data_IF_126213128007
#
_entry.id   IF_126213128007
#
_cell.length_a   1.000
_cell.length_b   1.000
_cell.length_c   1.000
_cell.angle_alpha   90.00
_cell.angle_beta   90.00
_cell.angle_gamma   90.00
#
_symmetry.space_group_name_H-M   'P 1'
#
loop_
_entity.id
_entity.type
_entity.pdbx_description
1 polymer ?
#
# COMPACT_ATOMS: atom_id res chain seq x y z
N UNK A 1 -6.12 0.37 -19.66
CA UNK A 1 -6.04 -0.58 -18.64
C UNK A 1 -5.29 -2.24 -19.05
N UNK A 2 -4.99 -2.85 -18.35
CA UNK A 2 -3.91 -4.21 -18.37
C UNK A 2 -5.00 -5.84 -17.89
N UNK A 3 -6.16 -5.15 -16.89
CA UNK A 3 -7.12 -6.00 -16.08
C UNK A 3 -7.56 -7.17 -17.18
N UNK A 4 -8.27 -7.13 -18.26
CA UNK A 4 -8.88 -7.87 -19.28
C UNK A 4 -7.86 -9.09 -19.26
N UNK A 5 -6.84 -8.36 -19.97
CA UNK A 5 -5.41 -9.53 -20.52
C UNK A 5 -4.99 -9.87 -19.42
N UNK A 6 -4.96 -9.33 -18.50
CA UNK A 6 -4.05 -10.52 -17.17
C UNK A 6 -5.28 -11.33 -16.30
N UNK A 7 -6.80 -11.25 -16.43
CA UNK A 7 -8.24 -12.07 -16.46
C UNK A 7 -7.73 -13.41 -17.32
N UNK A 8 -7.59 -12.97 -18.50
CA UNK A 8 -7.19 -13.89 -19.85
C UNK A 8 -6.61 -14.84 -19.84
N UNK A 9 -5.22 -14.33 -19.34
CA UNK A 9 -4.22 -14.84 -19.00
C UNK A 9 -3.74 -16.33 -17.89
N UNK A 10 -4.38 -15.32 -16.49
CA UNK A 10 -4.78 -16.15 -15.19
C UNK A 10 -5.85 -17.33 -15.56
N UNK A 11 -6.54 -17.58 -16.68
CA UNK A 11 -7.40 -17.98 -16.97
C UNK A 11 -7.13 -19.40 -18.09
N UNK A 12 -6.54 -19.02 -19.14
CA UNK A 12 -5.79 -20.11 -19.84
C UNK A 12 -4.54 -20.42 -19.00
N UNK A 13 -3.75 -19.94 -18.16
CA UNK A 13 -2.29 -20.53 -17.82
C UNK A 13 -2.49 -21.08 -16.09
N UNK A 14 -3.29 -20.60 -15.60
CA UNK A 14 -3.96 -21.44 -14.46
C UNK A 14 -2.79 -21.53 -13.45
N UNK A 15 -1.94 -20.23 -12.91
CA UNK A 15 -0.97 -20.00 -12.19
C UNK A 15 -1.32 -20.81 -10.55
N UNK A 16 0.11 -21.00 -9.90
CA UNK A 16 -0.54 -21.38 -8.71
C UNK A 16 -0.64 -19.94 -7.62
N UNK A 17 -0.02 -19.29 -8.40
CA UNK A 17 -0.24 -17.22 -7.46
C UNK A 17 0.19 -16.11 -8.51
N UNK A 18 -0.50 -14.84 -7.98
CA UNK A 18 0.14 -14.03 -8.15
C UNK A 18 1.06 -12.96 -7.93
N UNK A 19 2.21 -12.80 -8.25
CA UNK A 19 2.93 -11.58 -7.89
C UNK A 19 2.81 -10.42 -8.69
N UNK A 20 2.29 -8.96 -7.90
CA UNK A 20 2.19 -7.67 -8.87
C UNK A 20 2.72 -6.59 -7.96
N UNK A 21 2.83 -5.21 -8.72
CA UNK A 21 3.03 -4.19 -8.35
C UNK A 21 1.74 -3.82 -7.50
N UNK A 22 1.84 -3.12 -6.51
CA UNK A 22 1.01 -2.67 -5.21
C UNK A 22 -0.32 -1.72 -5.96
N UNK A 23 0.59 -0.83 -7.10
CA UNK A 23 -0.14 0.36 -7.56
C UNK A 23 -1.47 -0.54 -8.76
N UNK A 24 -1.66 -2.09 -8.72
CA UNK A 24 -2.09 -3.08 -9.19
C UNK A 24 -3.20 -3.74 -8.70
N UNK A 25 -3.91 -2.87 -8.10
CA UNK A 25 -4.99 -3.40 -7.06
C UNK A 25 -6.05 -4.15 -7.78
N UNK A 26 -6.39 -4.10 -8.25
CA UNK A 26 -6.86 -5.19 -9.54
C UNK A 26 -6.61 -5.81 -9.43
N UNK A 27 -5.19 -6.71 -9.19
CA UNK A 27 -4.90 -7.85 -9.63
C UNK A 27 -5.91 -9.05 -8.24
N UNK A 28 -5.47 -8.34 -7.14
CA UNK A 28 -6.32 -8.94 -6.02
C UNK A 28 -7.74 -10.03 -6.15
N UNK A 29 -8.43 -8.77 -7.22
CA UNK A 29 -9.68 -9.05 -7.71
C UNK A 29 -9.22 -10.78 -8.21
N UNK A 30 -8.69 -10.67 -9.12
CA UNK A 30 -8.06 -11.64 -9.94
C UNK A 30 -8.25 -13.15 -9.18
N UNK A 31 -6.67 -12.51 -8.39
CA UNK A 31 -6.63 -13.37 -7.59
C UNK A 31 -7.85 -14.22 -6.77
N UNK A 32 -8.24 -13.59 -6.11
CA UNK A 32 -9.85 -13.87 -5.44
C UNK A 32 -10.44 -14.58 -6.52
N UNK A 33 -11.12 -14.18 -7.62
CA UNK A 33 -11.91 -15.00 -8.30
C UNK A 33 -10.99 -16.50 -8.82
N UNK A 34 -10.12 -16.37 -8.79
CA UNK A 34 -9.42 -17.44 -8.73
C UNK A 34 -9.24 -18.47 -8.16
N UNK A 35 -9.36 -18.02 -7.10
CA UNK A 35 -8.63 -18.93 -6.15
C UNK A 35 -7.35 -18.78 -5.41
N UNK A 36 -6.70 -18.11 -5.80
CA UNK A 36 -4.92 -18.50 -6.08
C UNK A 36 -4.70 -17.17 -4.95
N UNK A 37 -3.65 -17.33 -4.37
CA UNK A 37 -3.12 -16.21 -3.84
C UNK A 37 -2.08 -14.95 -4.30
N UNK A 38 -2.45 -13.90 -3.60
CA UNK A 38 -1.58 -12.78 -4.53
C UNK A 38 -0.40 -12.33 -3.31
N UNK A 39 0.67 -11.98 -4.15
CA UNK A 39 1.88 -11.25 -3.75
C UNK A 39 2.31 -10.13 -3.99
N UNK A 40 1.99 -9.18 -3.12
CA UNK A 40 2.60 -7.75 -3.48
C UNK A 40 4.06 -7.30 -3.92
N UNK A 41 4.50 -6.72 -4.97
CA UNK A 41 5.80 -6.21 -4.71
C UNK A 41 5.76 -4.83 -4.59
N UNK A 42 6.35 -4.02 -3.61
CA UNK A 42 5.96 -2.56 -3.36
C UNK A 42 7.15 -2.01 -3.86
N UNK A 43 8.44 -2.69 -4.45
CA UNK A 43 9.40 -1.92 -4.53
C UNK A 43 10.68 -1.02 -3.98
N UNK A 44 10.32 -0.85 -3.12
CA UNK A 44 10.72 -0.24 -1.64
C UNK A 44 11.63 -0.90 -0.57
N UNK A 45 12.20 -0.45 0.38
CA UNK A 45 12.80 -1.15 1.61
C UNK A 45 11.55 -1.13 2.99
N UNK A 46 12.32 -2.14 3.72
CA UNK A 46 11.19 -2.63 4.70
C UNK A 46 10.72 -0.57 5.47
N UNK A 47 12.11 -0.28 5.50
CA UNK A 47 11.80 0.75 6.54
C UNK A 47 10.98 1.93 5.88
N UNK A 48 10.97 2.00 4.61
CA UNK A 48 10.16 2.76 3.77
C UNK A 48 8.69 2.61 3.58
N UNK A 49 8.29 1.21 3.97
CA UNK A 49 7.04 0.36 4.10
C UNK A 49 6.59 0.53 5.43
N UNK A 50 6.91 0.15 6.22
CA UNK A 50 6.96 0.50 7.98
C UNK A 50 6.74 1.93 8.39
N UNK A 51 7.54 2.87 7.95
CA UNK A 51 7.11 4.30 8.06
C UNK A 51 6.02 4.36 7.52
N UNK A 52 5.82 4.50 5.95
CA UNK A 52 4.51 4.34 5.40
C UNK A 52 3.78 4.06 5.99
N UNK A 53 3.25 2.54 6.82
CA UNK A 53 2.07 2.03 7.55
C UNK A 53 1.96 2.92 8.82
N UNK A 54 3.27 3.18 9.55
CA UNK A 54 3.15 3.48 10.80
C UNK A 54 2.44 5.02 10.58
N UNK A 55 2.38 5.91 9.68
CA UNK A 55 2.21 7.34 9.08
C UNK A 55 0.99 7.36 9.01
N UNK A 56 0.11 6.15 8.02
CA UNK A 56 -1.05 6.14 7.75
C UNK A 56 -1.83 5.51 8.69
N UNK A 57 -1.56 4.80 9.75
CA UNK A 57 -2.74 4.73 10.43
C UNK A 57 -3.13 5.57 11.71
N UNK A 58 -1.62 5.98 12.16
CA UNK A 58 -1.90 7.40 13.45
C UNK A 58 -1.98 8.76 13.04
N UNK A 59 -2.64 8.36 11.16
CA UNK A 59 -3.15 9.91 10.65
C UNK A 59 -3.25 10.90 11.37
N UNK A 60 -1.86 11.70 10.65
CA UNK A 60 -1.62 13.09 11.20
C UNK A 60 -3.02 13.70 11.50
N UNK A 61 -3.81 14.23 12.09
CA UNK A 61 -3.88 15.09 12.83
C UNK A 61 -3.43 16.32 13.44
N UNK A 62 -2.14 16.03 12.61
CA UNK A 62 -1.44 17.20 13.38
C UNK A 62 -1.62 18.01 11.93
N UNK A 63 -2.27 19.39 11.98
CA UNK A 63 -2.29 20.29 11.64
C UNK A 63 -1.15 21.17 12.40
N UNK A 64 -0.16 20.42 11.35
CA UNK A 64 1.39 20.75 11.36
C UNK A 64 1.16 22.03 10.01
N UNK A 65 1.34 23.82 11.15
CA UNK A 65 1.35 24.77 10.44
C UNK A 65 2.49 25.16 9.70
N UNK A 66 3.23 23.84 9.20
CA UNK A 66 4.65 24.29 8.59
C UNK A 66 5.15 22.56 7.69
N UNK A 67 5.61 22.89 6.43
CA UNK A 67 5.84 21.77 5.58
C UNK A 67 7.29 20.83 6.52
N UNK A 68 8.28 22.41 6.93
CA UNK A 68 9.25 21.96 7.36
C UNK A 68 9.69 21.60 8.83
N UNK A 69 9.01 21.79 9.53
CA UNK A 69 9.10 21.19 10.77
C UNK A 69 8.65 20.09 11.23
N UNK A 70 9.78 18.80 11.68
CA UNK A 70 9.87 17.43 11.65
C UNK A 70 8.83 17.24 13.36
N UNK A 71 8.12 16.12 12.96
CA UNK A 71 7.13 15.69 13.91
C UNK A 71 7.72 13.94 13.88
N UNK A 72 7.22 13.71 15.15
CA UNK A 72 7.09 12.19 15.34
C UNK A 72 6.82 11.25 15.17
N UNK A 73 7.12 9.94 15.03
CA UNK A 73 5.69 9.03 13.78
C UNK A 73 6.13 7.90 14.83
N UNK A 74 4.77 7.77 15.60
CA UNK A 74 4.75 6.26 16.51
C UNK A 74 4.35 5.17 15.74
N UNK A 75 4.80 3.91 16.66
CA UNK A 75 4.71 2.63 16.08
C UNK A 75 6.36 1.39 15.06
N UNK A 76 7.34 2.86 15.03
CA UNK A 76 8.44 1.98 14.71
C UNK A 76 9.33 1.62 16.31
N UNK A 77 10.38 1.04 15.91
CA UNK A 77 10.91 -0.31 17.25
C UNK A 77 11.99 1.57 17.96
N UNK A 78 12.14 2.25 16.93
CA UNK A 78 13.19 3.23 17.12
C UNK A 78 12.71 4.61 16.58
N UNK A 79 12.78 5.90 17.41
CA UNK A 79 12.37 7.08 17.15
C UNK A 79 12.64 7.36 15.84
N UNK A 80 11.70 8.01 15.04
CA UNK A 80 11.64 8.60 13.51
C UNK A 80 11.16 9.71 13.72
N UNK A 81 11.84 10.85 13.20
CA UNK A 81 11.45 12.35 12.87
C UNK A 81 11.53 12.39 11.24
N UNK A 82 10.47 13.10 11.02
CA UNK A 82 10.34 13.07 9.49
C UNK A 82 9.28 14.87 9.50
N UNK A 83 9.82 15.50 8.36
CA UNK A 83 8.43 16.34 7.87
C UNK A 83 7.74 16.06 6.91
N UNK A 84 6.65 17.04 6.86
CA UNK A 84 5.54 17.25 5.84
C UNK A 84 6.13 16.92 4.24
N UNK A 85 7.20 17.55 3.83
CA UNK A 85 8.15 17.59 2.85
C UNK A 85 8.54 16.24 2.21
N UNK A 86 8.93 15.61 3.30
CA UNK A 86 9.37 14.21 2.83
C UNK A 86 8.57 13.20 2.42
N UNK A 87 6.87 13.39 2.90
CA UNK A 87 5.90 12.44 2.92
C UNK A 87 6.11 12.60 1.68
N UNK A 88 5.06 11.59 0.56
CA UNK A 88 4.69 11.66 -0.66
C UNK A 88 3.27 12.05 -0.48
N UNK A 89 2.78 12.61 -1.23
CA UNK A 89 1.36 13.39 -1.43
C UNK A 89 0.10 12.58 -1.52
N UNK A 90 0.65 10.91 -1.51
CA UNK A 90 -0.69 10.17 -1.10
C UNK A 90 -1.04 10.26 -0.03
N UNK A 91 -0.65 10.87 1.18
CA UNK A 91 -0.71 10.78 2.59
C UNK A 91 -1.48 12.04 3.01
N UNK A 92 -2.01 12.79 1.37
CA UNK A 92 -2.49 14.36 2.31
C UNK A 92 -3.98 14.51 1.91
N UNK A 93 -4.44 14.06 1.25
CA UNK A 93 -5.17 13.76 0.18
C UNK A 93 -5.91 14.65 -0.64
N UNK A 94 -5.02 15.44 -1.24
CA UNK A 94 -4.87 16.12 -2.01
C UNK A 94 -4.43 15.67 -3.55
N UNK A 95 -5.00 14.80 -4.05
CA UNK A 95 -4.16 13.86 -5.28
C UNK A 95 -4.77 13.84 -6.29
N UNK A 96 -6.18 13.74 -6.00
CA UNK A 96 -7.22 13.34 -6.90
C UNK A 96 -7.63 12.24 -7.04
N UNK A 97 -6.94 11.58 -6.45
CA UNK A 97 -6.78 9.71 -6.34
C UNK A 97 -6.55 9.04 -5.34
N UNK A 98 -7.61 9.74 -4.68
CA UNK A 98 -8.30 8.80 -3.30
C UNK A 98 -8.85 8.03 -3.26
N UNK A 99 -9.68 7.70 -4.21
CA UNK A 99 -10.22 6.40 -4.72
C UNK A 99 -9.73 5.40 -5.38
N UNK A 100 -8.34 5.62 -6.04
CA UNK A 100 -7.42 4.93 -6.29
C UNK A 100 -6.92 4.67 -4.81
N UNK A 101 -5.87 5.08 -4.19
CA UNK A 101 -5.27 4.57 -2.96
C UNK A 101 -6.21 3.98 -2.00
N UNK A 102 -7.60 4.08 -2.01
CA UNK A 102 -8.45 3.03 -1.23
C UNK A 102 -8.22 1.70 -1.43
N UNK A 103 -8.58 1.71 -2.87
CA UNK A 103 -8.49 0.31 -3.54
C UNK A 103 -7.40 -0.23 -3.71
N UNK A 104 -5.80 0.31 -3.50
CA UNK A 104 -4.98 -0.29 -2.91
C UNK A 104 -4.92 -0.49 -1.76
N UNK A 105 -5.17 0.25 -0.67
CA UNK A 105 -5.41 -0.18 0.50
C UNK A 105 -6.21 -1.61 0.98
N UNK A 106 -7.40 -1.53 0.45
CA UNK A 106 -8.50 -2.36 0.25
C UNK A 106 -7.49 -3.96 -0.51
N UNK A 107 -6.53 -4.16 -1.02
CA UNK A 107 -6.10 -4.64 -1.75
C UNK A 107 -4.99 -5.13 -1.11
N UNK A 108 -4.44 -4.51 -0.24
CA UNK A 108 -3.25 -4.64 0.17
C UNK A 108 -4.02 -5.45 1.46
N UNK A 109 -5.25 -4.94 2.54
CA UNK A 109 -6.01 -6.20 3.35
C UNK A 109 -6.35 -7.01 2.90
N UNK A 110 -6.87 -7.89 1.99
CA UNK A 110 -7.60 -8.81 1.09
C UNK A 110 -6.12 -9.85 0.79
N UNK A 111 -4.45 -9.24 0.76
CA UNK A 111 -3.70 -10.46 0.86
C UNK A 111 -3.32 -11.24 1.52
N UNK A 112 -3.81 -12.65 1.58
CA UNK A 112 -3.44 -13.53 2.42
C UNK A 112 -2.15 -14.07 2.48
N UNK A 113 -1.55 -14.44 3.78
CA UNK A 113 -1.67 -13.77 5.09
C UNK A 113 -0.91 -12.69 5.47
N UNK A 114 -0.72 -11.56 5.23
CA UNK A 114 0.07 -10.27 5.59
C UNK A 114 -0.49 -10.19 6.90
N UNK A 115 -1.65 -10.63 7.69
CA UNK A 115 -2.04 -10.07 8.52
C UNK A 115 -1.11 -9.76 10.22
N UNK A 116 -0.53 -10.63 9.56
CA UNK A 116 0.88 -10.84 11.34
C UNK A 116 1.90 -10.07 10.93
N UNK A 117 2.24 -9.52 9.43
CA UNK A 117 3.52 -8.86 9.32
C UNK A 117 3.59 -7.86 8.86
N UNK A 118 2.90 -6.73 10.01
CA UNK A 118 2.88 -5.11 9.93
C UNK A 118 3.67 -5.31 11.66
N UNK A 119 4.47 -4.56 11.44
CA UNK A 119 5.18 -3.97 12.65
C UNK A 119 3.89 -3.74 13.51
#
# INVERSE_FOLDING_TARGET
MLQPQADDLVRQYRPDAIVSDFNLPWTAEIARKYGIPRFTFNGTCCFSLCLTMAASQHKPNVKVNSETKPFFVPGLPDPVYITLSQMPDRFFGKTGLDEFFEKIFEAERDTWPIKELLC
#
